data_IF_010092771114
#
_entry.id   IF_010092771114
#
_cell.length_a   1.000
_cell.length_b   1.000
_cell.length_c   1.000
_cell.angle_alpha   90.00
_cell.angle_beta   90.00
_cell.angle_gamma   90.00
#
_symmetry.space_group_name_H-M   'P 1'
#
loop_
_entity.id
_entity.type
_entity.pdbx_description
1 polymer ?
#
# COMPACT_ATOMS: atom_id res chain seq x y z
N UNK A 1 7.60 14.01 14.87
CA UNK A 1 6.42 12.82 14.07
C UNK A 1 6.30 13.30 12.61
N UNK A 2 6.38 12.94 12.01
CA UNK A 2 6.43 12.80 10.44
C UNK A 2 5.22 12.10 9.38
N UNK A 3 5.33 12.72 8.30
CA UNK A 3 4.49 12.35 6.82
C UNK A 3 5.37 11.05 6.45
N UNK A 4 4.54 10.07 6.26
CA UNK A 4 5.38 9.28 5.61
C UNK A 4 4.41 8.42 4.74
N UNK A 5 4.58 8.44 3.07
CA UNK A 5 4.12 8.06 2.13
C UNK A 5 4.16 6.34 2.11
N UNK A 6 3.67 5.41 1.63
CA UNK A 6 3.72 3.97 1.80
C UNK A 6 3.34 3.59 0.05
N UNK A 7 4.44 3.65 -0.90
CA UNK A 7 4.04 3.71 -2.00
C UNK A 7 4.17 1.69 -2.64
N UNK A 8 2.48 1.33 -2.80
CA UNK A 8 2.84 -0.27 -3.02
C UNK A 8 1.96 -0.46 -4.31
N UNK A 9 1.67 -1.31 -5.00
CA UNK A 9 0.91 -2.23 -6.10
C UNK A 9 0.65 -3.32 -5.13
N UNK A 10 0.83 -3.79 -4.42
CA UNK A 10 -0.13 -4.59 -3.52
C UNK A 10 -0.86 -4.05 -2.56
N UNK A 11 -2.07 -4.24 -2.16
CA UNK A 11 -2.63 -3.15 -1.31
C UNK A 11 -4.19 -4.00 -1.58
N UNK A 12 -4.76 -3.71 0.00
CA UNK A 12 -6.36 -4.76 -0.50
C UNK A 12 -7.57 -3.94 -1.73
N UNK A 13 -7.51 -4.88 -2.45
CA UNK A 13 -8.54 -6.38 -1.80
C UNK A 13 -7.34 -7.50 -1.52
N UNK A 14 -6.19 -7.27 -1.87
CA UNK A 14 -5.59 -8.49 -2.04
C UNK A 14 -5.18 -9.55 -0.73
N UNK A 15 -5.01 -10.54 -0.76
CA UNK A 15 -4.87 -11.16 0.33
C UNK A 15 -3.24 -11.99 0.00
N UNK A 16 -2.46 -11.21 0.70
CA UNK A 16 -1.18 -11.94 0.19
C UNK A 16 -0.15 -12.00 1.14
N UNK A 17 1.38 -11.96 1.53
CA UNK A 17 1.95 -11.59 2.36
C UNK A 17 2.40 -10.89 2.56
N UNK A 18 2.35 -9.96 1.50
CA UNK A 18 3.05 -8.39 1.10
C UNK A 18 1.97 -8.05 1.78
N UNK A 19 0.64 -7.40 1.43
CA UNK A 19 -0.78 -6.75 1.91
C UNK A 19 -0.58 -6.86 3.74
N UNK A 20 -0.47 -8.02 4.29
CA UNK A 20 -0.27 -8.26 5.54
C UNK A 20 1.11 -7.30 6.47
N UNK A 21 1.78 -7.93 5.50
CA UNK A 21 3.41 -7.07 6.39
C UNK A 21 3.45 -5.23 6.30
N UNK A 22 2.65 -5.01 5.06
CA UNK A 22 2.56 -3.79 4.72
C UNK A 22 1.37 -3.12 5.48
N UNK A 23 0.89 -3.92 5.91
CA UNK A 23 -0.61 -3.15 6.98
C UNK A 23 -0.48 -3.32 8.16
N UNK A 24 0.28 -4.34 8.94
CA UNK A 24 0.47 -4.34 10.13
C UNK A 24 1.98 -3.44 10.04
N UNK A 25 3.32 -2.88 9.20
CA UNK A 25 3.87 -1.35 9.45
C UNK A 25 2.87 -0.67 9.23
N UNK A 26 2.19 -0.12 8.63
CA UNK A 26 1.33 0.87 8.29
C UNK A 26 0.68 1.50 9.87
N UNK A 27 0.45 0.53 10.24
CA UNK A 27 -0.36 0.46 12.05
C UNK A 27 0.50 0.89 12.54
N UNK A 28 2.12 0.07 13.03
CA UNK A 28 2.81 -0.07 13.85
C UNK A 28 3.49 1.83 13.51
N UNK A 29 3.80 2.29 12.43
CA UNK A 29 4.07 3.82 12.11
C UNK A 29 2.27 4.75 12.75
N UNK A 30 1.63 4.45 12.40
CA UNK A 30 0.60 5.12 13.00
C UNK A 30 0.74 5.34 14.64
N UNK A 31 0.38 4.49 15.07
CA UNK A 31 1.14 4.26 16.84
C UNK A 31 2.00 4.40 17.17
N UNK A 32 3.22 4.97 16.68
CA UNK A 32 4.27 5.63 16.67
C UNK A 32 4.23 7.03 16.62
N UNK A 33 2.77 7.12 16.23
CA UNK A 33 2.29 8.75 16.00
C UNK A 33 3.12 9.20 14.32
N UNK A 34 2.97 8.68 13.78
CA UNK A 34 3.32 9.47 12.41
C UNK A 34 1.82 9.28 11.19
N UNK A 35 1.94 9.98 10.63
CA UNK A 35 0.78 10.59 9.59
C UNK A 35 1.61 9.84 8.55
N UNK A 36 0.84 8.55 8.04
CA UNK A 36 1.02 7.55 7.30
C UNK A 36 -0.46 7.47 5.97
N UNK A 37 0.37 7.90 4.84
CA UNK A 37 -1.10 7.54 3.64
C UNK A 37 -0.18 6.09 2.54
N UNK A 38 -1.28 6.18 2.55
CA UNK A 38 -0.94 4.86 1.34
C UNK A 38 -1.36 4.64 0.47
N UNK A 39 -0.29 4.80 -1.43
CA UNK A 39 -0.64 5.27 -2.49
C UNK A 39 -0.73 3.85 -2.96
N UNK A 40 -1.46 3.84 -4.20
CA UNK A 40 -1.58 2.54 -4.73
C UNK A 40 -2.29 2.09 -5.67
N UNK A 41 -2.57 1.54 -6.87
CA UNK A 41 -2.99 1.72 -8.30
C UNK A 41 -4.43 2.07 -8.50
N UNK A 42 -4.93 1.39 -7.63
CA UNK A 42 -6.64 1.10 -7.36
C UNK A 42 -7.52 2.55 -6.94
N UNK A 43 -6.48 4.16 -6.56
CA UNK A 43 -6.68 4.83 -6.07
C UNK A 43 -6.78 5.88 -7.55
N UNK A 44 -6.42 5.35 -8.90
CA UNK A 44 -5.87 5.86 -10.12
C UNK A 44 -6.77 5.21 -11.45
N UNK A 45 -6.97 5.82 -12.36
CA UNK A 45 -7.29 5.04 -13.74
C UNK A 45 -6.08 4.48 -13.80
N UNK A 46 -5.88 3.18 -14.06
CA UNK A 46 -4.87 2.30 -14.76
C UNK A 46 -5.29 1.45 -15.74
N UNK A 47 -4.06 1.07 -16.92
CA UNK A 47 -4.30 0.44 -17.55
C UNK A 47 -3.80 -1.07 -17.20
N UNK A 48 -3.85 -2.26 -17.78
CA UNK A 48 -3.69 -3.44 -17.51
C UNK A 48 -2.23 -3.35 -18.24
N UNK A 49 -0.88 -3.91 -17.79
CA UNK A 49 0.32 -3.33 -18.64
C UNK A 49 0.12 -5.15 -19.64
N UNK A 50 0.61 -4.80 -20.64
CA UNK A 50 0.15 -5.31 -22.04
C UNK A 50 0.84 -6.56 -21.70
N UNK A 51 1.87 -6.89 -21.11
CA UNK A 51 3.03 -8.26 -21.14
C UNK A 51 2.87 -8.83 -19.43
N UNK A 52 1.68 -8.18 -18.77
CA UNK A 52 1.59 -8.53 -17.17
C UNK A 52 0.58 -9.08 -17.33
N UNK A 53 -0.19 -10.50 -17.53
CA UNK A 53 -1.47 -10.74 -17.24
C UNK A 53 -2.24 -10.65 -16.47
N UNK A 54 -1.58 -10.38 -14.67
CA UNK A 54 -2.26 -9.70 -13.76
C UNK A 54 -2.54 -8.75 -12.95
#
# INVERSE_FOLDING_TARGET
MHTIAVVTDAWHPQINGVVTTLGHTVRTLQEFGHRVEVINPTQFRSFPCPTYPE
#
